data_IF_083585120198
#
_entry.id   IF_083585120198
#
_cell.length_a   1.000
_cell.length_b   1.000
_cell.length_c   1.000
_cell.angle_alpha   90.00
_cell.angle_beta   90.00
_cell.angle_gamma   90.00
#
_symmetry.space_group_name_H-M   'P 1'
#
loop_
_entity.id
_entity.type
_entity.pdbx_description
1 polymer ?
#
# COMPACT_ATOMS: atom_id res chain seq x y z
N UNK A 1 23.61 16.70 11.16
CA UNK A 1 23.10 15.53 11.01
C UNK A 1 21.52 16.10 11.08
N UNK A 2 20.77 15.97 10.56
CA UNK A 2 19.59 15.60 10.39
C UNK A 2 19.06 14.16 10.42
N UNK A 3 18.93 13.04 10.86
CA UNK A 3 18.81 11.46 10.69
C UNK A 3 17.16 11.88 9.39
N UNK A 4 17.26 11.06 8.75
CA UNK A 4 16.31 10.80 7.60
C UNK A 4 15.03 10.62 8.46
N UNK A 5 14.34 11.22 8.83
CA UNK A 5 12.59 11.38 9.89
C UNK A 5 12.39 10.35 8.77
N UNK A 6 11.60 9.22 9.81
CA UNK A 6 10.98 8.53 8.90
C UNK A 6 9.70 9.19 8.78
N UNK A 7 8.98 9.13 7.30
CA UNK A 7 8.02 10.28 6.83
C UNK A 7 6.74 9.40 7.42
N UNK A 8 5.89 10.26 7.77
CA UNK A 8 3.97 10.20 8.16
C UNK A 8 3.68 9.25 7.00
N UNK A 9 3.30 7.96 7.39
CA UNK A 9 2.84 7.24 6.09
C UNK A 9 3.49 6.23 5.33
N UNK A 10 5.15 6.21 5.42
CA UNK A 10 6.07 5.38 4.77
C UNK A 10 5.88 4.18 5.47
N UNK A 11 4.81 3.54 5.27
CA UNK A 11 4.76 1.86 5.53
C UNK A 11 5.97 1.35 4.30
N UNK A 12 6.90 0.44 4.69
CA UNK A 12 7.78 -0.38 3.94
C UNK A 12 6.68 -1.69 3.44
N UNK A 13 5.95 -2.25 4.72
CA UNK A 13 5.13 -3.39 4.49
C UNK A 13 3.85 -2.78 3.15
N UNK A 14 4.02 -3.50 2.06
CA UNK A 14 2.76 -4.16 0.87
C UNK A 14 2.24 -5.36 1.19
N UNK A 15 1.09 -5.11 0.97
CA UNK A 15 0.24 -6.38 0.81
C UNK A 15 -0.60 -6.31 -0.64
N UNK A 16 -0.84 -7.35 -1.33
CA UNK A 16 -2.12 -7.42 -2.16
C UNK A 16 -3.16 -8.93 -1.45
N UNK A 17 -4.04 -8.54 -2.37
CA UNK A 17 -4.69 -10.08 -1.94
C UNK A 17 -5.08 -10.84 -3.37
N UNK A 18 -4.97 -12.34 -3.48
CA UNK A 18 -4.93 -13.26 -4.35
C UNK A 18 -6.09 -13.98 -4.39
N UNK A 19 -7.08 -13.85 -4.71
CA UNK A 19 -8.32 -14.55 -4.93
C UNK A 19 -7.84 -15.92 -5.63
N UNK A 20 -8.63 -16.86 -5.03
CA UNK A 20 -8.86 -18.30 -5.74
C UNK A 20 -9.46 -18.07 -7.28
N UNK A 21 -8.88 -18.72 -8.28
CA UNK A 21 -9.65 -18.62 -9.33
C UNK A 21 -10.52 -19.67 -9.71
N UNK A 22 -11.86 -18.86 -10.04
CA UNK A 22 -12.38 -19.63 -10.67
C UNK A 22 -12.61 -20.36 -11.65
N UNK A 23 -12.83 -21.77 -11.70
CA UNK A 23 -12.77 -22.47 -12.93
C UNK A 23 -13.93 -22.47 -14.01
N UNK A 24 -14.97 -22.02 -13.74
CA UNK A 24 -16.15 -22.17 -14.09
C UNK A 24 -17.03 -20.49 -14.09
N UNK A 25 -17.78 -20.48 -15.47
CA UNK A 25 -18.14 -18.99 -15.45
C UNK A 25 -19.40 -18.84 -14.29
N UNK A 26 -19.42 -19.42 -13.28
CA UNK A 26 -20.74 -19.39 -12.28
C UNK A 26 -20.00 -18.94 -11.25
N UNK A 27 -18.82 -19.63 -11.13
CA UNK A 27 -17.65 -19.22 -9.86
C UNK A 27 -18.35 -20.45 -8.95
N UNK A 28 -18.91 -21.52 -9.28
CA UNK A 28 -19.12 -22.46 -8.31
C UNK A 28 -18.27 -23.47 -8.01
N UNK A 29 -16.98 -23.67 -8.54
CA UNK A 29 -15.51 -23.83 -8.01
C UNK A 29 -14.57 -22.70 -8.44
N UNK A 30 -13.11 -23.46 -7.51
CA UNK A 30 -12.51 -22.45 -7.50
C UNK A 30 -10.92 -23.60 -7.52
N UNK A 31 -9.74 -23.06 -7.90
CA UNK A 31 -8.39 -23.68 -7.98
C UNK A 31 -8.50 -24.12 -6.55
N UNK A 32 -7.77 -24.78 -5.70
CA UNK A 32 -6.96 -25.42 -4.70
C UNK A 32 -6.29 -24.63 -4.16
N UNK A 33 -6.51 -23.77 -2.70
CA UNK A 33 -5.11 -23.09 -2.35
C UNK A 33 -4.06 -23.32 -2.49
N UNK A 34 -3.76 -24.11 -2.47
CA UNK A 34 -2.11 -24.05 -2.79
C UNK A 34 -1.90 -23.66 -4.59
N UNK A 35 -2.55 -24.05 -5.51
CA UNK A 35 -2.35 -23.36 -7.01
C UNK A 35 -3.02 -21.76 -6.91
N UNK A 36 -3.42 -21.12 -5.66
CA UNK A 36 -3.77 -19.98 -5.16
C UNK A 36 -2.56 -19.02 -4.38
N UNK A 37 -1.48 -20.10 -3.76
CA UNK A 37 0.05 -19.79 -3.76
C UNK A 37 0.71 -19.37 -4.61
N UNK A 38 0.88 -20.77 -5.39
CA UNK A 38 1.25 -20.57 -6.86
C UNK A 38 1.41 -19.43 -7.56
N UNK A 39 -0.05 -19.16 -7.81
CA UNK A 39 -0.20 -17.73 -8.83
C UNK A 39 0.40 -16.45 -7.61
N UNK A 40 0.23 -16.73 -6.21
CA UNK A 40 1.01 -15.42 -5.39
C UNK A 40 2.56 -15.36 -6.09
N UNK A 41 2.77 -16.52 -5.58
CA UNK A 41 4.12 -16.81 -6.16
C UNK A 41 4.72 -16.47 -7.30
N UNK A 42 4.32 -16.79 -8.52
CA UNK A 42 4.48 -16.25 -9.61
C UNK A 42 4.43 -14.96 -9.67
N UNK A 43 3.47 -14.21 -9.29
CA UNK A 43 3.11 -12.72 -9.33
C UNK A 43 4.24 -12.07 -9.18
N UNK A 44 5.00 -12.33 -7.82
CA UNK A 44 5.80 -11.63 -7.23
C UNK A 44 7.21 -11.64 -7.54
N UNK A 45 7.76 -13.31 -8.29
CA UNK A 45 8.98 -13.69 -9.59
C UNK A 45 8.61 -12.70 -10.38
N UNK A 46 7.51 -12.88 -11.12
CA UNK A 46 7.42 -11.96 -12.30
C UNK A 46 7.77 -10.59 -12.24
N UNK A 47 7.02 -9.84 -11.20
CA UNK A 47 7.42 -8.48 -10.58
C UNK A 47 8.71 -8.39 -10.77
N UNK A 48 9.72 -9.32 -9.77
CA UNK A 48 11.21 -8.99 -10.23
C UNK A 48 11.77 -9.31 -11.04
N UNK A 49 11.79 -10.11 -11.58
CA UNK A 49 12.22 -10.21 -13.27
C UNK A 49 11.59 -9.21 -14.06
N UNK A 50 10.94 -8.74 -14.13
CA UNK A 50 10.47 -7.21 -14.84
C UNK A 50 11.46 -6.12 -14.08
N UNK A 51 11.82 -5.86 -13.22
CA UNK A 51 12.66 -4.95 -12.56
C UNK A 51 12.29 -4.31 -11.31
N UNK A 52 11.16 -4.72 -11.16
CA UNK A 52 10.67 -4.28 -10.22
C UNK A 52 11.23 -4.07 -8.48
N UNK A 53 11.79 -3.16 -7.98
CA UNK A 53 12.79 -3.65 -6.63
C UNK A 53 12.01 -3.70 -5.27
N UNK A 54 11.45 -4.93 -5.47
CA UNK A 54 10.81 -5.45 -4.36
C UNK A 54 10.74 -7.04 -3.69
N UNK A 55 10.96 -7.17 -2.32
CA UNK A 55 11.24 -8.08 -1.78
C UNK A 55 9.92 -8.87 -1.12
N UNK A 56 9.86 -10.70 -1.25
CA UNK A 56 8.97 -11.54 -0.71
C UNK A 56 9.00 -11.19 0.88
N UNK A 57 7.95 -10.86 1.42
CA UNK A 57 7.95 -11.00 3.04
C UNK A 57 7.52 -12.26 3.23
N UNK A 58 5.89 -12.44 3.27
CA UNK A 58 5.55 -13.44 3.36
C UNK A 58 4.00 -13.75 2.70
N UNK A 59 3.18 -15.13 2.91
CA UNK A 59 1.91 -15.02 2.57
C UNK A 59 1.50 -15.89 3.36
N UNK A 60 -0.06 -15.21 3.79
CA UNK A 60 -1.29 -15.74 4.54
C UNK A 60 -1.81 -16.42 3.84
N UNK A 61 -2.61 -17.06 4.43
CA UNK A 61 -4.50 -17.36 3.96
C UNK A 61 -5.27 -16.39 4.83
N UNK A 62 -6.25 -15.95 4.13
CA UNK A 62 -7.35 -15.09 4.29
C UNK A 62 -8.50 -15.00 4.15
N UNK A 63 -9.35 -15.38 5.01
CA UNK A 63 -11.06 -15.95 4.72
C UNK A 63 -11.43 -14.74 4.58
N UNK A 64 -12.31 -14.63 3.84
CA UNK A 64 -13.16 -14.19 3.33
C UNK A 64 -14.58 -14.39 3.35
N UNK A 65 -15.60 -13.40 3.70
CA UNK A 65 -17.38 -14.13 3.63
C UNK A 65 -17.57 -13.49 2.21
N UNK A 66 -18.47 -14.35 1.41
CA UNK A 66 -19.02 -14.02 0.47
C UNK A 66 -20.36 -14.61 0.96
N UNK A 67 -21.24 -14.14 0.01
CA UNK A 67 -22.75 -14.74 -0.08
C UNK A 67 -22.43 -15.84 -1.08
N UNK A 68 -23.17 -16.77 -0.51
CA UNK A 68 -23.29 -18.03 -1.93
C UNK A 68 -24.68 -18.61 -2.27
N UNK A 69 -25.00 -18.48 -3.25
CA UNK A 69 -26.55 -19.37 -3.60
C UNK A 69 -26.48 -20.38 -4.24
N UNK A 70 -27.35 -21.19 -4.74
CA UNK A 70 -27.55 -22.40 -5.32
C UNK A 70 -26.63 -23.38 -5.55
N UNK A 71 -26.24 -23.80 -6.73
CA UNK A 71 -25.34 -24.91 -6.33
C UNK A 71 -23.98 -24.93 -5.57
N UNK A 72 -23.93 -23.59 -5.85
CA UNK A 72 -22.68 -23.43 -4.77
C UNK A 72 -23.00 -23.48 -3.45
N UNK A 73 -24.02 -22.82 -2.67
CA UNK A 73 -24.50 -23.42 -1.52
C UNK A 73 -24.48 -25.31 -1.44
N UNK A 74 -25.01 -25.37 -1.87
CA UNK A 74 -26.02 -27.18 -2.39
C UNK A 74 -24.38 -28.11 -1.77
N UNK A 75 -23.23 -27.46 -2.28
CA UNK A 75 -22.18 -28.38 -2.76
C UNK A 75 -21.11 -28.27 -1.26
N UNK A 76 -21.43 -27.05 -0.61
CA UNK A 76 -20.66 -26.56 0.38
C UNK A 76 -20.98 -26.73 1.53
N UNK A 77 -22.42 -26.26 2.09
CA UNK A 77 -22.91 -25.83 2.96
C UNK A 77 -23.25 -27.37 3.77
N UNK A 78 -23.33 -28.93 3.38
CA UNK A 78 -23.66 -30.21 3.70
C UNK A 78 -22.69 -31.27 4.16
N UNK A 79 -21.39 -30.51 4.27
CA UNK A 79 -20.82 -31.57 4.62
C UNK A 79 -20.01 -31.11 6.06
N UNK A 80 -20.64 -32.13 6.87
CA UNK A 80 -20.82 -31.72 8.61
C UNK A 80 -20.68 -32.95 9.02
N UNK A 81 -19.45 -33.95 8.31
CA UNK A 81 -18.56 -35.15 8.97
C UNK A 81 -17.47 -34.60 9.17
N UNK A 82 -16.80 -35.04 10.40
CA UNK A 82 -15.08 -35.13 10.96
C UNK A 82 -14.34 -35.79 9.61
N UNK A 83 -14.58 -36.18 9.01
CA UNK A 83 -13.90 -36.91 7.64
C UNK A 83 -14.05 -35.58 6.67
N UNK A 84 -14.72 -34.76 6.59
CA UNK A 84 -14.87 -33.80 5.88
C UNK A 84 -14.35 -32.44 5.71
N UNK A 85 -13.55 -32.72 7.42
CA UNK A 85 -12.37 -31.56 7.42
C UNK A 85 -11.32 -31.67 6.45
N UNK A 86 -10.83 -32.84 6.61
CA UNK A 86 -9.56 -33.08 5.53
C UNK A 86 -9.52 -32.25 4.20
N UNK A 87 -10.59 -32.34 3.67
CA UNK A 87 -11.03 -31.31 2.64
C UNK A 87 -11.22 -30.36 3.02
N UNK A 88 -12.07 -29.55 3.75
CA UNK A 88 -11.63 -28.29 3.99
C UNK A 88 -10.48 -27.29 4.34
N UNK A 89 -9.53 -28.34 4.80
CA UNK A 89 -8.24 -27.46 4.88
C UNK A 89 -7.28 -27.07 3.66
N UNK A 90 -7.22 -27.72 2.51
CA UNK A 90 -7.46 -27.32 0.83
C UNK A 90 -8.38 -26.90 0.04
N UNK A 91 -9.88 -27.03 0.59
CA UNK A 91 -10.81 -26.49 0.24
C UNK A 91 -10.32 -24.85 0.03
N UNK A 92 -10.82 -24.09 -0.98
CA UNK A 92 -10.97 -22.92 -1.24
C UNK A 92 -11.74 -22.06 -0.51
N UNK A 93 -13.64 -22.33 -0.81
CA UNK A 93 -14.31 -22.26 -0.51
C UNK A 93 -15.39 -23.19 0.67
N UNK A 94 -15.59 -23.11 1.18
CA UNK A 94 -16.54 -24.14 2.43
C UNK A 94 -17.66 -23.00 2.79
N UNK A 95 -18.88 -23.53 2.75
CA UNK A 95 -20.23 -22.94 3.15
C UNK A 95 -21.07 -23.67 4.54
N UNK A 96 -21.55 -22.70 4.85
CA UNK A 96 -22.48 -22.35 6.19
C UNK A 96 -23.54 -22.00 5.77
N UNK A 97 -24.50 -22.55 6.58
CA UNK A 97 -26.31 -21.45 6.62
C UNK A 97 -26.16 -20.86 7.99
N UNK A 98 -26.40 -19.67 7.92
CA UNK A 98 -26.08 -18.44 9.31
C UNK A 98 -28.24 -19.07 9.93
N UNK A 99 -28.17 -18.26 10.89
CA UNK A 99 -29.46 -18.18 11.90
C UNK A 99 -30.41 -18.14 11.14
N UNK A 100 -30.85 -17.12 10.23
CA UNK A 100 -31.91 -17.00 9.36
C UNK A 100 -32.06 -17.71 8.35
N UNK A 101 -31.58 -18.55 7.66
CA UNK A 101 -31.24 -19.47 6.55
C UNK A 101 -30.65 -18.85 5.72
N UNK A 102 -29.53 -17.97 5.41
CA UNK A 102 -29.02 -17.37 4.45
C UNK A 102 -27.93 -18.49 4.60
N UNK A 103 -26.97 -18.72 3.32
CA UNK A 103 -25.84 -19.31 2.84
C UNK A 103 -24.67 -18.54 2.70
N UNK A 104 -23.65 -18.34 3.60
CA UNK A 104 -22.70 -17.83 3.60
C UNK A 104 -22.05 -18.81 3.55
N UNK A 105 -20.75 -18.68 2.70
CA UNK A 105 -19.20 -18.83 2.43
C UNK A 105 -18.29 -18.15 2.62
N UNK A 106 -17.15 -18.86 2.62
CA UNK A 106 -15.66 -18.46 3.07
C UNK A 106 -14.66 -18.78 2.28
N UNK A 107 -14.63 -18.18 1.67
CA UNK A 107 -13.35 -18.17 0.56
C UNK A 107 -12.13 -18.22 1.50
N UNK A 108 -11.19 -18.69 0.71
CA UNK A 108 -9.89 -18.84 1.40
C UNK A 108 -9.10 -17.96 0.15
N UNK A 109 -8.31 -17.17 0.60
CA UNK A 109 -7.63 -15.99 -0.32
C UNK A 109 -6.12 -15.74 0.51
N UNK A 110 -5.54 -15.93 -0.49
CA UNK A 110 -3.80 -16.10 -0.01
C UNK A 110 -3.86 -14.14 -0.20
N UNK A 111 -3.45 -13.05 1.02
CA UNK A 111 -2.41 -12.17 1.35
C UNK A 111 -1.01 -12.37 1.50
N UNK A 112 -0.46 -11.71 0.01
CA UNK A 112 0.81 -11.58 -0.55
C UNK A 112 0.96 -10.44 0.19
N UNK A 113 2.23 -10.58 1.04
CA UNK A 113 3.02 -9.36 2.11
C UNK A 113 4.88 -9.06 1.14
N UNK A 114 5.00 -8.10 0.78
CA UNK A 114 6.01 -7.92 0.20
C UNK A 114 6.81 -6.12 0.32
N UNK A 115 7.58 -5.72 0.41
CA UNK A 115 8.68 -4.72 0.86
C UNK A 115 9.50 -4.48 -0.35
N UNK A 116 9.75 -2.86 -0.53
CA UNK A 116 10.87 -2.08 -0.83
C UNK A 116 12.00 -2.78 -0.83
N UNK A 117 12.41 -2.73 -1.94
CA UNK A 117 14.10 -3.55 -1.07
C UNK A 117 14.84 -2.48 -0.55
N UNK A 118 14.89 -1.13 -0.70
CA UNK A 118 15.49 0.06 -0.41
C UNK A 118 14.70 1.12 0.14
N UNK A 119 13.36 0.47 0.58
CA UNK A 119 12.63 1.54 1.04
C UNK A 119 11.57 2.37 0.45
N UNK A 120 10.62 3.55 0.71
CA UNK A 120 10.10 4.37 -0.97
C UNK A 120 10.72 5.62 -0.55
N UNK A 121 11.17 6.43 -1.26
CA UNK A 121 12.00 7.44 -1.74
C UNK A 121 11.00 8.33 -1.85
N UNK A 122 10.62 9.40 -1.01
CA UNK A 122 9.61 10.66 -1.51
C UNK A 122 10.83 11.84 -2.50
N UNK A 123 9.78 11.90 -3.61
CA UNK A 123 10.16 12.91 -4.63
C UNK A 123 9.48 13.79 -5.08
N UNK A 124 9.62 15.18 -4.65
CA UNK A 124 8.64 16.42 -5.02
C UNK A 124 9.03 16.75 -6.41
N UNK A 125 8.29 17.26 -7.24
CA UNK A 125 8.09 17.58 -8.83
C UNK A 125 7.68 19.08 -8.33
N UNK A 126 8.71 19.96 -8.49
CA UNK A 126 8.51 21.20 -8.62
C UNK A 126 7.35 21.74 -9.69
N UNK A 127 6.76 22.49 -9.72
CA UNK A 127 5.65 23.15 -10.52
C UNK A 127 6.06 24.82 -10.71
N UNK A 128 6.57 24.94 -11.89
CA UNK A 128 6.18 26.44 -12.08
C UNK A 128 5.56 27.17 -13.24
N UNK A 129 4.96 28.52 -13.05
CA UNK A 129 4.38 28.94 -13.99
C UNK A 129 4.69 29.42 -15.13
N UNK A 130 4.62 28.57 -16.44
CA UNK A 130 4.70 28.64 -17.61
C UNK A 130 5.20 27.23 -18.32
N UNK A 131 5.09 26.20 -17.25
CA UNK A 131 5.27 24.67 -17.15
C UNK A 131 4.59 24.17 -18.34
N UNK A 132 4.62 23.46 -19.61
CA UNK A 132 3.61 23.13 -20.45
C UNK A 132 3.70 21.51 -20.49
N UNK A 133 4.47 20.89 -20.13
CA UNK A 133 4.66 19.56 -20.20
C UNK A 133 5.46 19.75 -18.26
N UNK A 134 5.29 18.25 -17.80
CA UNK A 134 6.16 17.81 -16.43
C UNK A 134 6.86 16.83 -17.16
N UNK A 135 7.51 16.60 -18.36
CA UNK A 135 8.97 16.08 -18.70
C UNK A 135 9.09 14.68 -18.41
N UNK A 136 8.05 13.89 -18.11
CA UNK A 136 8.04 12.42 -18.22
C UNK A 136 6.75 11.64 -18.62
N UNK A 137 6.83 10.65 -18.99
CA UNK A 137 6.16 9.59 -19.04
C UNK A 137 5.44 8.65 -18.20
N UNK A 138 4.31 8.36 -18.08
CA UNK A 138 4.34 6.76 -16.33
C UNK A 138 3.58 5.56 -17.86
N UNK A 139 3.81 4.55 -17.69
CA UNK A 139 2.88 3.11 -17.97
C UNK A 139 3.03 2.22 -17.09
N UNK A 140 2.69 0.69 -17.53
CA UNK A 140 1.94 0.06 -16.70
C UNK A 140 2.33 -1.24 -16.85
N UNK A 141 3.05 -1.80 -16.14
CA UNK A 141 3.49 -3.40 -16.08
C UNK A 141 2.37 -4.48 -16.20
N UNK A 142 2.78 -5.47 -16.68
CA UNK A 142 2.02 -6.69 -16.78
C UNK A 142 1.39 -7.27 -15.09
N UNK A 143 2.38 -6.97 -14.63
CA UNK A 143 2.31 -7.37 -13.09
C UNK A 143 0.84 -5.89 -12.39
N UNK A 144 0.60 -4.92 -13.24
CA UNK A 144 -0.07 -3.62 -12.76
C UNK A 144 0.91 -2.67 -11.78
N UNK A 145 2.32 -2.37 -12.19
CA UNK A 145 2.66 -1.38 -11.41
C UNK A 145 2.67 -0.04 -12.20
N UNK A 146 2.73 0.69 -11.90
CA UNK A 146 2.51 1.88 -12.50
C UNK A 146 4.47 2.48 -12.31
N UNK A 147 5.49 2.81 -13.44
CA UNK A 147 6.37 3.53 -13.76
C UNK A 147 6.72 4.34 -14.21
N UNK A 148 8.06 5.14 -14.26
CA UNK A 148 8.44 6.27 -15.30
C UNK A 148 8.92 5.54 -16.67
N UNK A 149 8.28 5.47 -17.57
CA UNK A 149 8.63 5.23 -18.68
C UNK A 149 9.85 5.45 -19.43
N UNK A 150 9.42 7.08 -19.52
CA UNK A 150 10.74 8.10 -20.00
C UNK A 150 10.89 9.30 -19.64
N UNK A 151 11.74 9.70 -19.77
CA UNK A 151 12.06 10.85 -19.21
C UNK A 151 12.70 11.68 -20.35
N UNK A 152 12.07 13.16 -20.86
CA UNK A 152 12.97 14.16 -21.60
C UNK A 152 13.89 14.82 -20.88
N UNK A 153 15.17 14.81 -22.60
CA UNK A 153 16.24 15.29 -21.98
C UNK A 153 16.15 16.90 -22.70
N UNK A 154 16.35 17.41 -21.61
CA UNK A 154 16.43 18.84 -21.72
C UNK A 154 16.60 19.72 -23.07
N UNK A 155 15.51 20.24 -23.38
CA UNK A 155 15.48 21.78 -24.51
C UNK A 155 16.51 22.59 -24.03
N UNK A 156 17.69 22.93 -24.62
CA UNK A 156 18.35 24.37 -24.12
C UNK A 156 17.24 25.67 -23.52
N UNK A 157 16.16 25.50 -23.79
CA UNK A 157 15.47 27.07 -23.40
C UNK A 157 14.53 27.07 -22.31
N UNK A 158 13.86 25.52 -21.81
CA UNK A 158 13.24 25.70 -20.77
C UNK A 158 13.93 24.46 -19.95
N UNK A 159 14.10 24.18 -18.93
CA UNK A 159 14.58 22.69 -18.10
C UNK A 159 12.89 22.52 -17.31
N UNK A 160 12.87 21.21 -17.83
CA UNK A 160 11.45 20.82 -17.49
C UNK A 160 11.46 20.64 -15.76
N UNK A 161 10.04 20.51 -15.39
CA UNK A 161 10.01 19.46 -14.02
C UNK A 161 10.76 18.64 -13.38
N UNK A 162 10.54 17.64 -14.50
CA UNK A 162 11.52 16.13 -14.40
C UNK A 162 12.72 16.40 -13.90
N UNK A 163 13.39 17.22 -14.69
CA UNK A 163 14.76 17.60 -14.97
C UNK A 163 15.14 18.52 -13.43
N UNK A 164 14.33 19.49 -13.13
CA UNK A 164 14.26 20.25 -11.52
C UNK A 164 14.23 19.30 -10.58
N UNK A 165 13.58 18.50 -10.90
CA UNK A 165 13.83 17.63 -9.50
C UNK A 165 14.81 16.58 -9.52
N UNK A 166 15.44 16.19 -10.31
CA UNK A 166 16.48 15.60 -10.52
C UNK A 166 15.90 13.56 -10.50
N UNK A 167 14.31 13.98 -10.99
CA UNK A 167 13.82 12.50 -11.66
C UNK A 167 14.58 11.83 -12.81
N UNK A 168 15.47 12.61 -13.68
CA UNK A 168 16.41 12.43 -14.69
C UNK A 168 17.62 11.40 -14.36
N UNK A 169 17.89 12.19 -13.85
CA UNK A 169 19.22 11.45 -12.99
C UNK A 169 18.85 10.03 -11.94
N UNK A 170 17.66 9.98 -11.44
CA UNK A 170 17.15 8.61 -11.00
C UNK A 170 16.84 7.56 -11.87
N UNK A 171 16.16 8.08 -12.95
CA UNK A 171 15.60 7.53 -14.21
C UNK A 171 16.73 6.65 -14.75
N UNK A 172 18.14 7.33 -14.86
CA UNK A 172 19.22 6.71 -15.64
C UNK A 172 19.74 5.89 -15.25
N UNK A 173 20.30 6.05 -13.32
CA UNK A 173 20.44 5.32 -12.71
C UNK A 173 19.89 3.96 -12.49
N UNK A 174 18.22 3.99 -12.00
CA UNK A 174 17.32 3.07 -12.34
C UNK A 174 18.08 2.32 -13.72
N UNK A 175 17.46 2.67 -15.25
CA UNK A 175 18.18 2.12 -16.48
C UNK A 175 19.28 1.58 -16.49
N UNK A 176 20.52 2.18 -15.72
CA UNK A 176 21.70 1.28 -15.64
C UNK A 176 22.03 0.11 -14.70
N UNK A 177 21.01 0.18 -13.71
CA UNK A 177 20.54 -0.93 -12.85
C UNK A 177 20.21 -1.76 -13.20
N UNK A 178 19.14 -1.68 -14.89
CA UNK A 178 18.61 -2.99 -15.06
C UNK A 178 17.21 -2.79 -14.00
N UNK A 179 16.52 -1.91 -13.51
CA UNK A 179 15.78 -1.43 -12.78
C UNK A 179 14.64 -0.69 -13.24
N UNK A 180 12.78 -0.42 -12.82
CA UNK A 180 12.05 0.18 -13.22
C UNK A 180 12.12 1.21 -11.86
N UNK A 181 11.80 2.35 -12.24
CA UNK A 181 11.35 3.37 -11.58
C UNK A 181 9.95 3.02 -11.05
N UNK A 182 9.45 2.68 -10.44
CA UNK A 182 8.33 2.43 -10.03
C UNK A 182 7.82 3.25 -9.10
N UNK A 183 6.45 4.00 -9.45
CA UNK A 183 5.96 4.95 -8.59
C UNK A 183 4.97 4.00 -7.27
N UNK A 184 5.02 4.22 -6.07
CA UNK A 184 4.62 3.70 -4.95
C UNK A 184 3.08 4.75 -4.80
N UNK A 185 3.07 5.94 -4.34
CA UNK A 185 2.32 7.06 -4.30
C UNK A 185 2.20 8.19 -5.41
N UNK A 186 1.24 8.74 -5.09
CA UNK A 186 1.39 10.21 -5.46
C UNK A 186 0.04 10.97 -4.64
N UNK A 187 0.67 12.03 -4.15
CA UNK A 187 0.11 12.98 -3.12
C UNK A 187 0.03 12.13 -2.20
N UNK A 188 0.52 11.52 -1.49
CA UNK A 188 0.42 10.06 -0.45
C UNK A 188 -0.58 8.68 -0.52
N UNK A 189 -1.18 9.36 -1.86
CA UNK A 189 -2.15 7.88 -2.12
C UNK A 189 -1.64 6.94 -2.74
N UNK A 190 -1.65 5.88 -2.39
CA UNK A 190 -1.00 4.08 -2.70
C UNK A 190 -1.48 4.30 -3.96
N UNK A 191 -0.65 3.93 -5.07
CA UNK A 191 -0.57 3.61 -6.63
C UNK A 191 -0.45 2.06 -6.73
N UNK A 192 -0.14 1.38 -6.06
CA UNK A 192 0.12 0.10 -6.16
C UNK A 192 -1.00 -0.80 -6.60
N UNK A 193 -0.70 -2.18 -7.62
CA UNK A 193 -1.71 -3.08 -7.04
C UNK A 193 -2.19 -3.98 -5.88
N UNK A 194 -3.37 -4.32 -5.96
CA UNK A 194 -3.65 -4.37 -4.48
C UNK A 194 -4.40 -5.97 -4.74
N UNK A 195 -5.07 -6.30 -5.60
CA UNK A 195 -5.62 -7.53 -5.79
C UNK A 195 -5.73 -8.34 -7.14
N UNK A 196 -5.26 -9.89 -7.04
CA UNK A 196 -5.76 -10.58 -7.85
C UNK A 196 -6.88 -11.30 -7.90
N UNK A 197 -8.25 -11.23 -8.85
CA UNK A 197 -9.48 -11.40 -9.05
C UNK A 197 -9.25 -12.85 -8.94
N UNK A 198 -10.61 -13.50 -8.85
CA UNK A 198 -10.98 -14.83 -9.57
C UNK A 198 -10.57 -14.77 -10.72
N UNK A 199 -11.39 -13.89 -11.94
CA UNK A 199 -10.81 -13.64 -12.86
C UNK A 199 -9.30 -14.21 -13.41
N UNK A 200 -8.42 -14.27 -12.70
CA UNK A 200 -7.13 -13.52 -12.81
C UNK A 200 -6.64 -12.47 -13.21
N UNK A 201 -7.95 -11.70 -13.04
CA UNK A 201 -7.26 -10.13 -13.39
C UNK A 201 -6.94 -9.41 -12.40
N UNK A 202 -5.61 -8.32 -13.06
CA UNK A 202 -4.79 -7.50 -11.56
C UNK A 202 -5.76 -6.21 -11.32
N UNK A 203 -5.83 -6.22 -9.83
CA UNK A 203 -6.74 -4.87 -10.05
C UNK A 203 -5.46 -3.91 -9.58
N UNK A 204 -5.44 -2.90 -10.12
CA UNK A 204 -4.64 -1.87 -10.05
C UNK A 204 -5.19 0.23 -10.41
N UNK A 205 -4.31 0.73 -10.65
CA UNK A 205 -4.77 1.96 -11.14
C UNK A 205 -4.74 2.21 -12.70
N UNK A 206 -5.52 2.89 -13.27
CA UNK A 206 -5.06 3.30 -14.62
C UNK A 206 -4.82 4.34 -14.22
N UNK A 207 -3.54 4.53 -16.01
CA UNK A 207 -2.68 5.21 -16.37
C UNK A 207 -3.33 6.81 -16.92
N UNK A 208 -4.80 6.63 -17.35
CA UNK A 208 -5.45 8.00 -17.87
C UNK A 208 -6.09 8.61 -16.52
N UNK A 209 -6.46 7.90 -15.21
CA UNK A 209 -6.82 8.83 -14.08
C UNK A 209 -5.62 9.21 -13.60
N UNK A 210 -4.50 8.96 -13.56
CA UNK A 210 -3.73 9.23 -12.81
C UNK A 210 -2.48 10.52 -13.54
N UNK A 211 -2.78 10.32 -15.19
CA UNK A 211 -2.37 11.36 -16.15
C UNK A 211 -3.07 12.62 -15.39
N UNK A 212 -4.38 12.64 -15.89
CA UNK A 212 -5.59 13.19 -15.31
C UNK A 212 -4.83 14.02 -13.86
N UNK A 213 -4.95 13.23 -12.98
CA UNK A 213 -4.11 13.98 -11.94
C UNK A 213 -2.89 14.72 -11.72
N UNK A 214 -2.02 14.32 -12.37
CA UNK A 214 -0.82 14.74 -12.59
C UNK A 214 -0.70 15.98 -13.19
N UNK A 215 -1.77 16.41 -14.51
CA UNK A 215 -1.81 17.28 -15.11
C UNK A 215 -2.78 18.32 -14.55
N UNK A 216 -4.01 17.80 -13.74
CA UNK A 216 -4.12 18.77 -12.78
C UNK A 216 -3.24 19.60 -12.00
N UNK A 217 -2.34 19.19 -10.95
CA UNK A 217 -1.22 19.87 -10.78
C UNK A 217 -0.52 20.43 -11.01
N UNK A 218 -0.56 20.39 -12.48
CA UNK A 218 0.32 20.99 -13.46
C UNK A 218 -0.43 22.59 -13.94
N UNK A 219 -1.51 22.55 -13.93
CA UNK A 219 -2.56 23.53 -13.94
C UNK A 219 -2.49 24.28 -12.73
N UNK A 220 -2.83 23.63 -11.84
CA UNK A 220 -3.07 24.25 -10.53
C UNK A 220 -1.63 25.19 -9.95
N UNK A 221 -0.14 24.64 -10.19
CA UNK A 221 0.94 24.80 -10.38
C UNK A 221 1.22 24.40 -8.58
N UNK A 222 0.55 23.52 -8.24
CA UNK A 222 0.61 22.55 -6.99
C UNK A 222 2.15 21.61 -7.39
N UNK A 223 2.98 21.29 -6.37
CA UNK A 223 4.01 20.57 -6.51
C UNK A 223 3.50 18.77 -6.39
N UNK A 224 4.11 18.16 -7.06
CA UNK A 224 3.77 16.72 -7.24
C UNK A 224 4.01 16.13 -6.29
N UNK A 225 3.82 15.55 -5.74
CA UNK A 225 4.75 14.06 -4.14
C UNK A 225 4.56 12.90 -4.74
N UNK A 226 5.74 12.36 -5.35
CA UNK A 226 5.67 11.18 -5.86
C UNK A 226 6.75 10.36 -4.41
N UNK A 227 6.32 9.01 -4.53
CA UNK A 227 6.96 7.85 -3.75
C UNK A 227 7.61 6.95 -4.37
N UNK A 228 8.86 6.52 -4.67
CA UNK A 228 9.52 5.71 -5.95
C UNK A 228 10.01 4.63 -4.97
N UNK A 229 9.76 3.18 -5.66
CA UNK A 229 10.07 1.99 -4.79
C UNK A 229 11.83 1.97 -4.99
N UNK A 230 12.54 1.73 -4.10
CA UNK A 230 14.24 2.33 -4.30
C UNK A 230 15.15 0.41 -4.57
N UNK A 231 15.75 0.25 -5.47
CA UNK A 231 16.35 -0.64 -5.72
C UNK A 231 17.82 -0.33 -4.58
N UNK A 232 18.71 0.49 -4.42
CA UNK A 232 19.90 0.58 -3.69
C UNK A 232 19.26 2.08 -2.50
N UNK A 233 20.08 1.18 -1.24
CA UNK A 233 19.83 2.10 -0.02
C UNK A 233 20.50 2.87 -0.24
N UNK A 234 20.43 4.35 -0.25
CA UNK A 234 21.33 5.47 -0.63
C UNK A 234 21.97 5.81 0.33
N UNK A 235 23.09 5.41 -0.41
CA UNK A 235 24.72 5.16 0.55
C UNK A 235 25.34 6.39 0.35
N UNK A 236 24.97 7.38 1.74
CA UNK A 236 25.42 8.60 1.82
C UNK A 236 24.29 9.24 2.81
N UNK A 237 25.18 10.68 3.49
CA UNK A 237 24.57 11.12 3.94
C UNK A 237 23.80 12.30 3.40
N UNK A 238 22.71 12.22 2.37
CA UNK A 238 22.09 13.39 1.76
C UNK A 238 22.50 14.81 1.81
N UNK A 239 23.00 15.32 1.03
CA UNK A 239 23.52 16.45 1.23
C UNK A 239 22.43 17.12 0.07
N UNK A 240 21.43 17.42 1.19
CA UNK A 240 20.58 18.58 0.58
C UNK A 240 20.23 18.76 -1.18
N UNK A 241 18.84 17.97 -1.45
CA UNK A 241 18.15 18.95 -2.13
C UNK A 241 16.83 19.00 -1.31
N UNK A 242 16.83 19.79 -0.64
CA UNK A 242 16.51 20.35 0.36
C UNK A 242 16.70 21.51 0.86
N UNK A 243 16.37 22.72 -0.36
CA UNK A 243 16.15 24.09 -0.28
C UNK A 243 15.19 24.50 0.98
N UNK A 244 15.85 24.28 2.33
CA UNK A 244 15.01 24.79 3.21
C UNK A 244 14.15 26.75 2.54
N UNK A 245 12.86 26.56 3.13
CA UNK A 245 11.96 27.93 2.78
C UNK A 245 12.66 28.84 4.33
N UNK A 246 13.43 30.06 3.72
CA UNK A 246 13.50 30.97 4.59
C UNK A 246 12.38 31.60 5.30
N UNK A 247 12.44 30.92 6.40
CA UNK A 247 11.04 31.92 7.36
C UNK A 247 12.00 33.17 7.68
N UNK A 248 10.39 33.78 7.48
CA UNK A 248 10.52 35.34 7.88
C UNK A 248 10.99 34.99 9.40
N UNK A 249 11.14 36.71 9.91
CA UNK A 249 12.06 37.25 11.09
C UNK A 249 10.71 37.02 11.86
N UNK A 250 10.78 35.56 13.28
CA UNK A 250 9.70 36.10 14.38
C UNK A 250 9.61 37.67 14.95
N UNK A 251 8.87 37.81 14.96
CA UNK A 251 8.43 38.76 15.64
C UNK A 251 8.16 38.28 16.94
N UNK A 252 8.78 38.71 18.49
CA UNK A 252 8.69 38.59 19.36
C UNK A 252 7.40 39.02 20.19
N UNK A 253 7.01 37.92 21.00
CA UNK A 253 5.72 38.02 21.74
C UNK A 253 6.14 37.67 23.28
N UNK A 254 5.35 38.28 24.23
CA UNK A 254 5.93 38.06 25.33
C UNK A 254 6.28 36.35 26.55
N UNK A 255 7.05 36.18 26.96
CA UNK A 255 7.74 35.33 27.93
C UNK A 255 6.67 34.90 29.07
N UNK A 256 5.90 34.01 29.24
CA UNK A 256 5.31 34.30 31.04
C UNK A 256 6.13 33.00 31.93
N UNK A 257 6.67 33.69 32.69
CA UNK A 257 7.68 32.51 33.43
C UNK A 257 6.93 31.17 34.03
N UNK A 258 7.62 30.32 34.20
CA UNK A 258 7.24 29.11 34.96
C UNK A 258 8.03 28.85 36.29
N UNK A 259 6.89 28.96 37.40
CA UNK A 259 7.38 28.51 38.38
C UNK A 259 5.85 28.13 39.14
N UNK A 260 6.37 26.83 39.04
CA UNK A 260 5.40 25.76 39.96
C UNK A 260 5.85 24.24 39.57
N UNK A 261 6.77 23.31 39.61
CA UNK A 261 6.42 22.37 39.66
C UNK A 261 7.41 21.52 41.15
N UNK A 262 6.51 21.02 42.00
CA UNK A 262 6.89 20.66 43.05
C UNK A 262 6.98 19.15 42.85
N UNK A 263 8.35 18.19 42.97
CA UNK A 263 8.85 17.38 42.85
C UNK A 263 8.15 16.20 44.03
N UNK A 264 7.83 15.31 43.58
CA UNK A 264 7.52 13.77 44.34
C UNK A 264 8.09 12.45 43.88
N UNK A 265 8.85 12.02 44.00
CA UNK A 265 9.45 10.87 43.34
C UNK A 265 9.13 9.13 43.69
N UNK A 266 9.15 8.29 43.15
CA UNK A 266 8.70 7.25 43.38
C UNK A 266 9.20 6.20 44.00
N UNK A 267 8.55 5.77 45.09
CA UNK A 267 9.02 4.41 46.02
C UNK A 267 8.59 3.26 45.39
N UNK A 268 9.45 2.11 45.59
CA UNK A 268 8.94 0.45 45.22
C UNK A 268 8.39 -0.25 46.36
N UNK A 269 7.56 -0.78 46.45
CA UNK A 269 6.96 -2.12 47.63
C UNK A 269 6.12 -3.05 46.61
N UNK A 270 5.94 -4.12 47.22
CA UNK A 270 5.99 -5.51 46.33
C UNK A 270 4.69 -6.60 46.57
N UNK A 271 4.33 -7.20 45.84
CA UNK A 271 3.67 -8.75 46.21
C UNK A 271 2.20 -8.59 45.79
N UNK A 272 1.75 -10.01 45.09
CA UNK A 272 0.50 -10.88 45.20
C UNK A 272 -0.19 -11.08 44.31
N UNK A 273 -0.47 -12.47 44.11
CA UNK A 273 -1.40 -12.96 42.72
C UNK A 273 -2.97 -12.48 42.82
N UNK A 274 -3.59 -12.61 41.90
CA UNK A 274 -5.00 -12.79 41.50
C UNK A 274 -5.35 -13.35 40.00
N UNK A 275 -5.84 -13.79 39.80
CA UNK A 275 -6.54 -15.12 38.63
C UNK A 275 -8.04 -14.27 38.65
N UNK A 276 -8.44 -13.64 38.11
CA UNK A 276 -9.50 -13.47 37.33
C UNK A 276 -10.03 -12.63 36.12
N UNK A 277 -10.66 -13.13 35.28
CA UNK A 277 -11.50 -12.72 34.13
C UNK A 277 -11.48 -11.43 34.24
N UNK A 278 -11.24 -10.70 33.03
CA UNK A 278 -11.79 -9.33 32.68
C UNK A 278 -12.00 -9.21 31.16
N UNK A 279 -13.57 -9.70 30.75
CA UNK A 279 -14.25 -9.38 30.01
C UNK A 279 -14.59 -7.91 29.68
N UNK A 280 -13.59 -7.29 28.86
CA UNK A 280 -13.92 -6.03 28.04
C UNK A 280 -15.56 -5.96 27.77
N UNK A 281 -16.10 -4.54 28.89
CA UNK A 281 -17.48 -4.32 28.15
C UNK A 281 -16.70 -2.96 27.66
N UNK A 282 -17.26 -2.73 26.59
CA UNK A 282 -17.36 -1.42 26.09
C UNK A 282 -18.22 -0.59 26.56
N UNK A 283 -18.08 0.33 26.88
CA UNK A 283 -18.46 1.56 27.84
C UNK A 283 -19.40 2.29 26.55
N UNK A 284 -20.54 2.61 26.83
CA UNK A 284 -21.66 3.10 26.03
C UNK A 284 -21.23 5.03 25.75
N UNK A 285 -20.68 5.17 24.62
CA UNK A 285 -21.01 6.55 23.79
C UNK A 285 -22.09 7.10 23.69
N UNK A 286 -22.33 7.91 24.47
CA UNK A 286 -23.64 8.68 24.40
C UNK A 286 -23.78 9.64 23.35
N UNK A 287 -24.42 8.75 21.96
CA UNK A 287 -25.04 9.99 21.01
C UNK A 287 -25.63 11.04 21.01
N UNK A 288 -25.35 12.48 21.50
CA UNK A 288 -26.35 13.48 21.32
C UNK A 288 -26.99 13.60 20.03
N UNK A 289 -27.96 13.36 19.88
CA UNK A 289 -28.99 13.62 18.46
C UNK A 289 -29.45 14.91 19.02
N UNK A 290 -29.34 15.91 18.09
CA UNK A 290 -30.03 16.91 17.51
C UNK A 290 -30.04 17.32 16.05
N UNK A 291 -31.21 16.67 15.44
CA UNK A 291 -32.04 17.94 14.56
C UNK A 291 -32.92 16.79 14.14
N UNK A 292 -33.81 17.72 13.92
CA UNK A 292 -35.25 16.97 13.26
C UNK A 292 -35.64 16.42 12.14
#
# INVERSE_FOLDING_TARGET
MRDSLRMPNSSSYLSMLVLPKALDLNSCRYESFEDTLARANAWIYSSQVSGIPIEFMNVQSEALLTKISGETASATVNSGSLSDLSNVTNATLYGFEDYHGVDIGVVKAARLWYSSIAEEMPLEIPLEEGDTRLGFAISRTEEGFIFISSVVDNDKDNEAPSTRSGLRDLFNQAREASKLLVISRVSNEKVLPWMISSSGAIRCFDTISLSQKLSLHRLAVRPIQLHLLMWEKPSGPVERIIRSPKLPPQSELPQVPWNLIESIEPRVDVDEDYVGDLSFRIDDLSVGTSWV
#
